data_IF_908078012354
#
_entry.id   IF_908078012354
#
_cell.length_a   1.000
_cell.length_b   1.000
_cell.length_c   1.000
_cell.angle_alpha   90.00
_cell.angle_beta   90.00
_cell.angle_gamma   90.00
#
_symmetry.space_group_name_H-M   'P 1'
#
loop_
_entity.id
_entity.type
_entity.pdbx_description
1 polymer ?
#
# COMPACT_ATOMS: atom_id res chain seq x y z
N UNK A 1 -28.07 0.66 8.90
CA UNK A 1 -26.99 0.09 8.26
C UNK A 1 -25.67 1.03 9.16
N UNK A 2 -25.17 -0.15 9.68
CA UNK A 2 -23.67 0.83 10.03
C UNK A 2 -22.93 1.00 9.03
N UNK A 3 -21.99 2.47 8.99
CA UNK A 3 -21.31 2.97 8.17
C UNK A 3 -20.08 1.61 9.09
N UNK A 4 -19.47 0.95 7.58
CA UNK A 4 -18.07 0.26 8.24
C UNK A 4 -16.46 1.25 8.41
N UNK A 5 -16.26 1.48 9.75
CA UNK A 5 -14.68 1.95 9.43
C UNK A 5 -13.68 1.52 8.65
N UNK A 6 -13.07 2.41 7.76
CA UNK A 6 -12.24 2.08 6.86
C UNK A 6 -10.79 2.15 7.89
N UNK A 7 -9.73 1.70 7.33
CA UNK A 7 -8.47 2.21 8.02
C UNK A 7 -7.56 1.92 6.68
N UNK A 8 -6.31 2.39 7.31
CA UNK A 8 -5.23 3.17 5.81
C UNK A 8 -4.14 2.06 6.35
N UNK A 9 -3.98 1.55 5.09
CA UNK A 9 -2.77 0.71 5.50
C UNK A 9 -1.72 1.01 4.32
N UNK A 10 -0.98 1.51 5.19
CA UNK A 10 0.30 1.78 4.18
C UNK A 10 1.69 1.29 4.29
N UNK A 11 2.32 0.73 3.03
CA UNK A 11 2.68 -0.27 2.73
C UNK A 11 3.80 0.25 1.56
N UNK A 12 4.86 -0.02 1.47
CA UNK A 12 5.35 0.37 0.40
C UNK A 12 5.50 1.50 -0.65
N UNK A 13 5.74 2.36 0.08
CA UNK A 13 5.29 3.90 0.00
C UNK A 13 4.03 4.07 -1.04
N UNK A 14 2.87 3.17 -0.75
CA UNK A 14 1.43 3.66 -1.15
C UNK A 14 0.56 3.52 0.13
N UNK A 15 -0.21 3.95 0.07
CA UNK A 15 -1.80 4.19 1.16
C UNK A 15 -2.73 3.08 0.45
N UNK A 16 -3.32 2.53 1.52
CA UNK A 16 -4.33 2.08 0.39
C UNK A 16 -5.51 2.12 1.76
N UNK A 17 -6.91 2.44 1.72
CA UNK A 17 -8.13 2.87 2.19
C UNK A 17 -9.04 1.58 1.83
N UNK A 18 -9.23 0.64 2.86
CA UNK A 18 -9.64 -0.81 2.88
C UNK A 18 -11.02 -0.81 4.30
N UNK A 19 -11.78 -1.96 4.07
CA UNK A 19 -12.70 -1.69 4.76
C UNK A 19 -11.19 -2.83 6.02
N UNK A 20 -11.91 -2.08 8.09
CA UNK A 20 -11.44 -2.35 8.99
C UNK A 20 -10.63 -3.72 8.86
N UNK A 21 -11.91 -4.97 9.02
CA UNK A 21 -11.56 -5.88 9.10
C UNK A 21 -10.90 -6.39 7.99
N UNK A 22 -10.90 -6.10 6.92
CA UNK A 22 -9.90 -6.68 5.27
C UNK A 22 -8.69 -6.26 5.96
N UNK A 23 -8.36 -5.24 6.16
CA UNK A 23 -7.24 -4.41 6.66
C UNK A 23 -6.53 -4.74 7.89
N UNK A 24 -7.33 -4.89 8.60
CA UNK A 24 -6.60 -5.97 9.61
C UNK A 24 -6.06 -7.03 9.27
N UNK A 25 -6.79 -7.69 8.89
CA UNK A 25 -6.79 -9.26 8.39
C UNK A 25 -4.85 -9.39 7.73
N UNK A 26 -5.42 -8.17 6.67
CA UNK A 26 -3.89 -7.73 6.12
C UNK A 26 -2.72 -7.44 7.03
N UNK A 27 -2.76 -6.53 7.41
CA UNK A 27 -2.29 -6.32 8.72
C UNK A 27 -1.07 -7.45 9.91
N UNK A 28 -2.49 -8.18 9.92
CA UNK A 28 -2.04 -9.47 11.00
C UNK A 28 -1.14 -10.43 10.27
N UNK A 29 -1.47 -10.73 9.17
CA UNK A 29 -0.51 -11.56 8.11
C UNK A 29 0.67 -11.09 7.89
N UNK A 30 0.88 -9.85 7.92
CA UNK A 30 2.09 -9.29 7.50
C UNK A 30 3.25 -9.21 8.75
N UNK A 31 2.32 -8.75 9.60
CA UNK A 31 3.25 -8.50 11.61
C UNK A 31 3.50 -9.55 12.30
N UNK A 32 2.63 -10.92 11.96
CA UNK A 32 2.96 -12.00 12.80
C UNK A 32 3.62 -12.78 11.91
N UNK A 33 4.64 -12.78 10.98
CA UNK A 33 4.94 -13.89 10.39
C UNK A 33 6.13 -12.99 10.25
N UNK A 34 7.39 -14.01 9.62
CA UNK A 34 8.69 -13.75 9.51
C UNK A 34 8.78 -13.08 8.02
N UNK A 35 8.75 -11.60 7.53
CA UNK A 35 8.82 -10.97 6.20
C UNK A 35 10.06 -10.63 5.57
N UNK A 36 10.58 -11.32 4.54
CA UNK A 36 11.91 -11.00 4.42
C UNK A 36 11.07 -9.87 2.86
N UNK A 37 12.34 -9.24 2.33
CA UNK A 37 13.02 -8.58 1.08
C UNK A 37 13.58 -9.37 0.59
N UNK A 38 12.93 -9.32 -0.71
CA UNK A 38 13.79 -10.06 -2.24
C UNK A 38 14.74 -9.11 -3.06
N UNK A 39 15.69 -8.90 -3.29
CA UNK A 39 16.32 -8.13 -4.42
C UNK A 39 17.55 -9.05 -5.18
N UNK A 40 17.11 -8.38 -6.20
CA UNK A 40 17.87 -9.36 -7.73
C UNK A 40 18.88 -8.15 -8.16
N UNK A 41 20.19 -8.29 -7.90
CA UNK A 41 21.05 -7.82 -8.32
C UNK A 41 22.19 -8.81 -9.85
N UNK A 42 22.71 -7.58 -10.26
CA UNK A 42 23.28 -8.14 -11.55
C UNK A 42 24.92 -8.29 -11.25
N UNK A 43 25.12 -9.28 -10.92
CA UNK A 43 26.56 -9.36 -10.57
C UNK A 43 27.77 -10.03 -11.09
N UNK A 44 29.11 -9.89 -10.96
CA UNK A 44 30.08 -11.34 -11.19
C UNK A 44 30.03 -12.57 -10.82
N UNK A 45 29.84 -13.89 -11.19
CA UNK A 45 29.63 -14.66 -10.79
C UNK A 45 30.78 -16.00 -11.64
N UNK A 46 32.10 -15.82 -11.02
CA UNK A 46 33.54 -16.56 -11.80
C UNK A 46 33.28 -15.69 -13.32
N UNK A 47 33.19 -16.16 -14.23
CA UNK A 47 33.57 -15.37 -15.69
C UNK A 47 32.22 -15.03 -16.05
N UNK A 48 31.00 -15.02 -15.67
CA UNK A 48 29.77 -14.57 -15.69
C UNK A 48 29.18 -13.60 -15.06
N UNK A 49 28.66 -12.93 -15.68
CA UNK A 49 27.45 -11.66 -14.68
C UNK A 49 25.94 -12.60 -15.06
N UNK A 50 25.72 -12.17 -13.89
CA UNK A 50 24.41 -13.15 -13.76
C UNK A 50 23.24 -12.50 -12.64
N UNK A 51 21.67 -12.36 -12.60
CA UNK A 51 20.85 -12.06 -11.90
C UNK A 51 21.06 -12.88 -10.38
N UNK A 52 21.57 -12.08 -9.30
CA UNK A 52 21.36 -13.05 -8.21
C UNK A 52 20.59 -12.80 -6.99
N UNK A 53 19.87 -13.19 -6.35
CA UNK A 53 19.19 -12.90 -5.47
C UNK A 53 19.58 -12.94 -4.12
N UNK A 54 18.90 -12.19 -3.47
CA UNK A 54 19.18 -12.33 -2.32
C UNK A 54 17.68 -12.14 -1.18
N UNK A 55 17.51 -12.79 -0.12
CA UNK A 55 16.70 -12.45 0.77
C UNK A 55 17.45 -12.08 2.45
N UNK A 56 16.57 -11.15 2.63
CA UNK A 56 17.27 -10.58 3.79
C UNK A 56 15.90 -10.12 4.62
N UNK A 57 16.22 -10.30 5.74
CA UNK A 57 14.73 -9.65 6.93
C UNK A 57 14.25 -8.31 6.79
N UNK A 58 12.72 -8.30 6.65
CA UNK A 58 12.41 -7.03 6.64
C UNK A 58 12.72 -6.17 7.70
N UNK A 59 13.04 -4.56 7.52
CA UNK A 59 13.64 -3.77 8.63
C UNK A 59 12.03 -2.97 8.80
N UNK A 60 11.93 -2.55 10.26
CA UNK A 60 10.72 -2.06 10.64
C UNK A 60 9.85 -1.21 9.71
N UNK A 61 10.75 0.05 8.92
CA UNK A 61 10.72 0.79 7.94
C UNK A 61 9.76 0.33 6.87
N UNK A 62 10.01 -1.33 6.61
CA UNK A 62 9.46 -1.61 5.09
C UNK A 62 8.37 -2.26 5.81
N UNK A 63 7.78 -2.82 7.09
CA UNK A 63 6.91 -3.37 7.23
C UNK A 63 5.64 -2.27 6.90
N UNK A 64 4.20 -2.72 6.74
CA UNK A 64 2.71 -2.07 6.88
C UNK A 64 2.71 -1.36 8.44
N UNK A 65 2.10 -0.27 8.11
CA UNK A 65 1.68 0.53 9.19
C UNK A 65 -0.37 0.44 8.77
N UNK A 66 -0.98 0.68 10.07
CA UNK A 66 -2.29 0.54 9.63
C UNK A 66 -3.12 1.74 11.24
N UNK A 67 -3.71 2.69 10.34
CA UNK A 67 -4.24 3.84 11.29
C UNK A 67 -5.79 3.62 10.33
N UNK A 68 -6.46 3.91 11.43
CA UNK A 68 -8.01 4.26 11.36
C UNK A 68 -8.42 5.50 10.55
N UNK A 69 -9.67 5.28 9.80
CA UNK A 69 -9.76 6.68 9.12
C UNK A 69 -11.44 6.71 9.23
N UNK A 70 -11.71 7.92 9.70
CA UNK A 70 -12.92 7.83 10.40
C UNK A 70 -14.16 7.90 8.96
N UNK A 71 -15.57 7.72 8.95
CA UNK A 71 -16.17 7.51 7.97
C UNK A 71 -16.09 9.17 7.22
N UNK A 72 -16.31 9.92 7.70
CA UNK A 72 -16.03 11.58 7.51
C UNK A 72 -15.21 11.69 5.90
N UNK A 73 -13.50 11.06 6.89
CA UNK A 73 -12.94 11.70 6.29
C UNK A 73 -12.98 10.65 4.71
N UNK A 74 -13.35 9.52 4.69
CA UNK A 74 -12.89 8.80 3.59
C UNK A 74 -13.98 9.39 2.76
N UNK A 75 -15.62 9.84 2.99
CA UNK A 75 -16.52 10.63 1.78
C UNK A 75 -15.77 11.88 1.67
N UNK A 76 -14.99 12.44 2.02
CA UNK A 76 -14.42 13.72 1.99
C UNK A 76 -13.79 13.49 0.57
N UNK A 77 -12.79 12.61 1.48
CA UNK A 77 -11.80 11.66 -0.04
C UNK A 77 -12.06 11.12 -1.15
N UNK A 78 -13.67 10.73 -1.02
CA UNK A 78 -14.06 10.06 -1.72
C UNK A 78 -14.50 11.10 -3.35
N UNK A 79 -14.85 12.40 -2.34
CA UNK A 79 -15.90 13.91 -3.16
C UNK A 79 -14.50 14.30 -3.77
N UNK A 80 -13.64 14.60 -3.14
CA UNK A 80 -12.36 15.19 -3.96
C UNK A 80 -12.19 14.74 -5.14
N UNK A 81 -11.71 13.33 -4.69
CA UNK A 81 -11.51 12.98 -6.30
C UNK A 81 -12.30 13.22 -7.17
N UNK A 82 -14.04 12.94 -7.09
CA UNK A 82 -14.96 13.09 -7.77
C UNK A 82 -15.31 14.59 -8.69
N UNK A 83 -14.91 15.44 -7.87
CA UNK A 83 -14.95 16.91 -7.83
C UNK A 83 -13.57 17.39 -8.86
N UNK A 84 -12.54 16.54 -8.98
CA UNK A 84 -11.04 16.35 -9.52
C UNK A 84 -11.06 15.92 -11.23
N UNK A 85 -11.81 15.23 -10.89
CA UNK A 85 -12.35 14.45 -12.10
C UNK A 85 -13.38 15.44 -12.96
N UNK A 86 -14.25 15.45 -12.43
CA UNK A 86 -15.20 16.22 -13.25
C UNK A 86 -14.70 17.38 -13.87
N UNK A 87 -14.08 18.63 -12.99
CA UNK A 87 -12.73 19.59 -13.92
C UNK A 87 -12.22 18.94 -14.84
N UNK A 88 -11.45 18.09 -14.81
CA UNK A 88 -10.83 17.61 -15.78
C UNK A 88 -11.87 17.16 -16.54
N UNK A 89 -12.34 16.52 -16.77
CA UNK A 89 -13.50 16.43 -17.86
C UNK A 89 -13.55 17.57 -18.14
N UNK A 90 -13.78 18.66 -18.09
CA UNK A 90 -15.00 19.71 -18.60
C UNK A 90 -12.99 20.59 -18.45
N UNK A 91 -12.40 20.47 -18.56
CA UNK A 91 -11.23 20.86 -19.08
C UNK A 91 -10.92 20.29 -20.10
N UNK A 92 -11.13 19.60 -20.82
CA UNK A 92 -10.72 18.89 -21.43
C UNK A 92 -11.99 18.38 -22.98
N UNK A 93 -13.26 18.85 -22.30
CA UNK A 93 -14.31 18.84 -23.57
C UNK A 93 -13.62 20.24 -24.61
N UNK A 94 -14.56 19.80 -25.64
CA UNK A 94 -14.16 20.20 -27.01
C UNK A 94 -15.20 21.80 -26.64
#
# INVERSE_FOLDING_TARGET
>A
MAVQDQVILDFNGARYVLPAKAGMAVFAALSGADVYRMNTRWERVGERHEDVMYITPATPEELPSLRIIGPAQFHVGIENQRVKEEEERKKNAP
#
